data_IF_886634349472
#
_entry.id   IF_886634349472
#
_cell.length_a   1.000
_cell.length_b   1.000
_cell.length_c   1.000
_cell.angle_alpha   90.00
_cell.angle_beta   90.00
_cell.angle_gamma   90.00
#
_symmetry.space_group_name_H-M   'P 1'
#
loop_
_entity.id
_entity.type
_entity.pdbx_description
1 polymer ?
#
# COMPACT_ATOMS: atom_id res chain seq x y z
N UNK A 1 -10.66 2.59 -9.77
CA UNK A 1 -9.27 2.74 -9.51
C UNK A 1 -8.55 1.81 -9.04
N UNK A 2 -8.71 0.16 -8.84
CA UNK A 2 -8.18 -0.60 -9.00
C UNK A 2 -7.52 -1.34 -10.06
N UNK A 3 -6.21 -1.14 -10.46
CA UNK A 3 -5.30 -1.18 -11.16
C UNK A 3 -5.05 -2.72 -11.98
N UNK A 4 -5.31 -3.64 -10.51
CA UNK A 4 -4.58 -4.83 -10.34
C UNK A 4 -6.15 -5.74 -11.23
N UNK A 5 -5.69 -6.10 -12.45
CA UNK A 5 -7.16 -6.97 -13.29
C UNK A 5 -7.20 -8.11 -13.76
N UNK A 6 -6.12 -8.43 -13.38
CA UNK A 6 -5.55 -9.82 -13.55
C UNK A 6 -5.87 -11.13 -12.48
N UNK A 7 -6.08 -12.44 -12.59
CA UNK A 7 -6.36 -13.35 -12.12
C UNK A 7 -5.29 -13.56 -11.24
N UNK A 8 -5.14 -13.44 -9.90
CA UNK A 8 -3.49 -13.42 -8.49
C UNK A 8 -4.35 -14.39 -7.54
N UNK A 9 -3.34 -14.78 -6.91
CA UNK A 9 -2.82 -14.86 -5.38
C UNK A 9 -2.85 -13.89 -4.64
N UNK A 10 -3.36 -13.58 -3.75
CA UNK A 10 -3.08 -12.33 -2.75
C UNK A 10 -2.43 -13.43 -1.25
N UNK A 11 -1.26 -13.51 -1.10
CA UNK A 11 -0.71 -13.67 0.08
C UNK A 11 -0.48 -13.04 1.37
N UNK A 12 -0.56 -13.26 2.79
CA UNK A 12 -1.09 -12.09 3.88
C UNK A 12 -0.27 -12.92 4.66
N UNK A 13 1.20 -12.27 5.15
CA UNK A 13 1.66 -12.62 6.42
C UNK A 13 1.32 -12.01 7.58
N UNK A 14 0.81 -12.97 8.51
CA UNK A 14 0.46 -12.59 9.80
C UNK A 14 0.88 -12.58 11.17
N UNK A 15 1.53 -11.63 12.05
CA UNK A 15 2.22 -11.62 13.07
C UNK A 15 1.08 -11.21 14.14
N UNK A 16 1.01 -12.64 15.00
CA UNK A 16 -0.22 -11.83 16.20
C UNK A 16 1.07 -12.52 17.95
N UNK A 17 1.03 -11.73 18.43
CA UNK A 17 1.43 -11.97 20.05
C UNK A 17 0.28 -11.10 21.10
N UNK A 18 0.52 -11.77 22.26
CA UNK A 18 -0.41 -11.40 23.42
C UNK A 18 0.52 -10.51 24.43
N UNK A 19 1.86 -10.50 24.19
CA UNK A 19 2.83 -10.01 25.66
C UNK A 19 3.55 -9.70 24.81
N UNK A 20 4.37 -8.62 25.16
CA UNK A 20 5.60 -7.47 24.62
C UNK A 20 5.61 -7.06 23.64
N UNK A 21 6.69 -6.00 22.86
CA UNK A 21 6.40 -4.96 21.65
C UNK A 21 6.33 -5.92 20.25
N UNK A 22 5.65 -7.17 20.08
CA UNK A 22 5.74 -7.95 18.83
C UNK A 22 6.92 -7.79 17.88
N UNK A 23 8.10 -7.20 18.41
CA UNK A 23 9.20 -7.09 17.25
C UNK A 23 9.62 -8.37 17.07
N UNK A 24 9.68 -9.39 17.02
CA UNK A 24 9.73 -10.58 16.80
C UNK A 24 9.05 -11.29 15.19
N UNK A 25 8.11 -10.96 15.88
CA UNK A 25 6.78 -11.05 14.77
C UNK A 25 6.75 -9.88 13.84
N UNK A 26 7.17 -8.98 14.56
CA UNK A 26 7.03 -7.45 12.95
C UNK A 26 8.33 -7.92 12.10
N UNK A 27 9.42 -8.20 12.57
CA UNK A 27 10.44 -8.90 11.96
C UNK A 27 10.23 -9.96 11.29
N UNK A 28 9.79 -10.75 11.74
CA UNK A 28 9.39 -12.28 10.76
C UNK A 28 8.15 -12.13 9.71
N UNK A 29 7.40 -11.26 9.68
CA UNK A 29 6.17 -10.70 8.85
C UNK A 29 6.68 -9.95 7.66
N UNK A 30 8.16 -8.69 8.09
CA UNK A 30 8.87 -8.32 7.15
C UNK A 30 9.53 -9.07 6.41
N UNK A 31 10.57 -10.09 7.17
CA UNK A 31 10.96 -10.87 6.51
C UNK A 31 10.49 -11.73 5.14
N UNK A 32 10.22 -12.30 6.19
CA UNK A 32 8.36 -13.03 4.92
C UNK A 32 8.22 -12.42 3.81
N UNK A 33 7.50 -11.18 3.49
CA UNK A 33 7.45 -10.00 2.54
C UNK A 33 8.54 -10.12 2.06
N UNK A 34 9.97 -9.66 2.17
CA UNK A 34 11.04 -9.32 1.48
C UNK A 34 11.38 -10.65 1.01
N UNK A 35 11.34 -12.01 1.48
CA UNK A 35 11.73 -13.33 0.50
C UNK A 35 10.86 -13.37 -0.58
N UNK A 36 9.33 -13.19 -0.31
CA UNK A 36 8.51 -12.98 -1.52
C UNK A 36 8.38 -12.32 -2.52
N UNK A 37 9.10 -10.92 -2.05
CA UNK A 37 9.57 -10.02 -3.38
C UNK A 37 9.38 -10.30 -4.60
N UNK A 38 10.40 -10.95 -4.41
CA UNK A 38 10.81 -10.87 -6.23
C UNK A 38 9.66 -12.34 -7.15
N UNK A 39 8.94 -12.61 -6.73
CA UNK A 39 7.82 -13.68 -6.80
C UNK A 39 6.73 -12.92 -6.98
N UNK A 40 6.43 -11.49 -6.42
CA UNK A 40 4.77 -11.18 -6.47
C UNK A 40 5.11 -10.21 -7.88
N UNK A 41 3.83 -9.68 -8.02
CA UNK A 41 3.54 -8.88 -9.06
C UNK A 41 3.72 -7.58 -8.29
N UNK A 42 3.93 -6.33 -8.58
CA UNK A 42 3.91 -5.18 -8.03
C UNK A 42 2.48 -4.86 -7.69
N UNK A 43 2.21 -4.42 -6.72
CA UNK A 43 0.86 -3.88 -5.84
C UNK A 43 0.52 -3.96 -4.86
N UNK A 44 -0.92 -3.87 -4.06
CA UNK A 44 -1.32 -4.73 -3.12
C UNK A 44 -2.98 -3.78 -3.29
N UNK A 45 -3.77 -4.63 -2.98
CA UNK A 45 -5.09 -4.34 -2.39
C UNK A 45 -5.48 -3.51 -1.51
N UNK A 46 -5.92 -2.01 -1.94
CA UNK A 46 -5.64 -0.67 -1.09
C UNK A 46 -6.19 -1.05 0.22
N UNK A 47 -7.31 -1.68 0.37
CA UNK A 47 -7.61 -2.16 1.75
C UNK A 47 -6.70 -2.61 2.78
N UNK A 48 -5.91 -3.59 1.77
CA UNK A 48 -4.94 -4.45 3.14
C UNK A 48 -3.24 -3.71 3.18
N UNK A 49 -3.40 -2.39 2.57
CA UNK A 49 -1.93 -1.94 2.56
C UNK A 49 -2.03 -1.00 3.85
N UNK A 50 -1.31 -1.28 5.09
CA UNK A 50 -0.61 -0.76 5.95
C UNK A 50 0.11 1.02 5.64
N UNK A 51 0.73 0.94 6.68
CA UNK A 51 1.91 2.22 6.54
C UNK A 51 3.21 1.91 5.79
N UNK A 52 3.25 1.90 4.21
CA UNK A 52 3.92 1.09 3.45
C UNK A 52 4.80 2.49 2.91
N UNK A 53 4.42 3.64 3.21
CA UNK A 53 5.13 4.51 2.15
C UNK A 53 4.36 4.71 1.00
N UNK A 54 4.82 5.78 0.02
CA UNK A 54 4.42 6.47 -0.67
C UNK A 54 4.84 5.53 -2.09
N UNK A 55 5.80 5.23 -2.19
CA UNK A 55 6.19 4.40 -3.37
C UNK A 55 5.27 2.55 -3.37
N UNK A 56 4.53 2.15 -2.50
CA UNK A 56 3.70 1.23 -2.37
C UNK A 56 2.36 1.80 -2.87
N UNK A 57 1.84 3.42 -2.37
CA UNK A 57 0.85 3.39 -3.03
C UNK A 57 0.60 4.07 -4.58
N UNK A 58 1.73 4.06 -5.07
CA UNK A 58 2.13 4.41 -6.14
C UNK A 58 2.07 2.90 -7.36
N UNK A 59 2.50 2.38 -6.86
CA UNK A 59 3.00 0.96 -7.40
C UNK A 59 1.79 0.28 -7.24
N UNK A 60 0.17 0.69 -6.07
CA UNK A 60 -1.30 0.20 -6.55
C UNK A 60 -1.82 0.51 -7.23
N UNK A 61 -1.78 1.54 -7.20
CA UNK A 61 -3.00 2.27 -8.03
C UNK A 61 -1.89 2.60 -9.68
N UNK A 62 -0.60 2.27 -9.94
CA UNK A 62 0.08 2.41 -10.98
C UNK A 62 -0.32 3.55 -11.78
N UNK A 63 -1.24 3.18 -13.00
CA UNK A 63 -0.68 4.46 -14.34
C UNK A 63 -2.42 4.87 -13.92
N UNK A 64 -2.84 5.00 -12.81
CA UNK A 64 -3.86 5.59 -12.20
C UNK A 64 -3.60 6.85 -11.02
N UNK A 65 -2.94 6.56 -10.35
CA UNK A 65 -2.11 7.24 -9.89
C UNK A 65 -2.34 8.89 -9.65
N UNK A 66 -1.45 9.00 -11.63
CA UNK A 66 -1.63 10.29 -11.92
C UNK A 66 -2.55 10.84 -12.00
N UNK A 67 -3.60 10.57 -12.69
CA UNK A 67 -5.16 10.54 -12.76
C UNK A 67 -5.92 10.85 -11.30
N UNK A 68 -5.52 10.07 -10.51
CA UNK A 68 -6.31 10.45 -8.81
C UNK A 68 -5.19 12.06 -8.55
N UNK A 69 -4.36 11.55 -8.50
CA UNK A 69 -3.05 12.70 -7.96
C UNK A 69 -4.04 14.24 -8.95
N UNK A 70 -4.28 14.02 -10.11
CA UNK A 70 -5.13 15.47 -10.65
C UNK A 70 -6.36 15.88 -9.92
N UNK A 71 -7.28 14.75 -10.31
CA UNK A 71 -8.26 14.70 -9.38
C UNK A 71 -8.26 15.26 -7.85
N UNK A 72 -7.48 15.06 -6.97
CA UNK A 72 -7.51 15.50 -5.70
C UNK A 72 -6.61 16.58 -5.56
N UNK A 73 -5.72 17.34 -7.18
CA UNK A 73 -6.14 18.66 -7.30
C UNK A 73 -7.11 19.58 -6.81
N UNK A 74 -8.05 19.00 -7.66
CA UNK A 74 -8.96 19.68 -8.01
C UNK A 74 -9.63 19.74 -6.71
N UNK A 75 -10.37 18.94 -5.90
CA UNK A 75 -11.41 18.98 -4.98
C UNK A 75 -10.40 18.90 -3.61
N UNK A 76 -9.17 18.76 -3.13
CA UNK A 76 -8.58 18.64 -2.41
C UNK A 76 -6.98 19.32 -2.83
N UNK A 77 -7.12 20.26 -2.86
CA UNK A 77 -5.70 20.71 -3.46
C UNK A 77 -4.51 21.45 -2.29
N UNK A 78 -4.84 21.20 -0.98
CA UNK A 78 -4.32 21.68 0.40
C UNK A 78 -4.13 20.16 1.10
N UNK A 79 -4.83 19.15 0.62
CA UNK A 79 -4.46 18.07 1.15
C UNK A 79 -4.81 17.97 2.24
N UNK A 80 -5.77 18.32 2.59
CA UNK A 80 -6.68 18.44 3.53
C UNK A 80 -6.86 16.73 4.15
N UNK A 81 -7.27 15.93 3.51
CA UNK A 81 -7.48 14.70 3.53
C UNK A 81 -6.76 13.72 3.29
N UNK A 82 -5.29 13.89 4.14
CA UNK A 82 -4.28 13.11 3.81
C UNK A 82 -4.23 11.62 4.85
N UNK A 83 -5.17 11.23 5.48
CA UNK A 83 -5.09 9.82 6.37
C UNK A 83 -4.53 8.87 5.22
N UNK A 84 -4.29 7.29 6.38
CA UNK A 84 -4.02 6.56 5.66
C UNK A 84 -3.13 6.17 4.38
N UNK A 85 -3.85 5.82 3.34
CA UNK A 85 -3.16 5.52 1.81
C UNK A 85 -3.67 6.84 1.18
N UNK A 86 -2.85 8.03 1.56
CA UNK A 86 -3.09 9.28 1.05
C UNK A 86 -2.67 9.77 -0.83
N UNK A 87 -2.74 9.72 -1.41
CA UNK A 87 -2.33 10.09 -2.85
C UNK A 87 -2.90 12.16 -3.21
N UNK A 88 -1.51 12.08 -2.68
CA UNK A 88 -0.76 13.54 -2.86
C UNK A 88 -1.74 14.27 -4.28
N UNK A 89 -2.20 16.31 -3.97
CA UNK A 89 -2.25 16.49 -5.05
C UNK A 89 -1.08 17.09 -5.81
N UNK A 90 -1.35 16.71 -7.31
CA UNK A 90 -0.44 17.27 -7.98
C UNK A 90 -0.57 19.04 -8.20
N UNK A 91 0.15 19.24 -7.20
CA UNK A 91 -0.10 20.87 -7.31
C UNK A 91 1.26 21.01 -7.76
#
# INVERSE_FOLDING_TARGET
AIALREPHFSVVNIGMWLEGSGEAETAWSKNAKAKMAPHASRGLYVNFLGDEGEQAIRDTYRANYARLAAIKAIYDPMNIFHRNQNIKPNV
#
